data_IF_080964393573
#
_entry.id   IF_080964393573
#
_cell.length_a   1.000
_cell.length_b   1.000
_cell.length_c   1.000
_cell.angle_alpha   90.00
_cell.angle_beta   90.00
_cell.angle_gamma   90.00
#
_symmetry.space_group_name_H-M   'P 1'
#
loop_
_entity.id
_entity.type
_entity.pdbx_description
1 polymer ?
#
# COMPACT_ATOMS: atom_id res chain seq x y z
N UNK A 1 -7.81 21.34 -4.20
CA UNK A 1 -7.21 22.73 -4.49
C UNK A 1 -6.07 22.57 -4.29
N UNK A 2 -5.06 23.31 -4.45
CA UNK A 2 -3.49 23.60 -4.22
C UNK A 2 -3.29 23.20 -2.93
N UNK A 3 -3.84 23.29 -2.11
CA UNK A 3 -3.27 23.02 -0.34
C UNK A 3 -4.26 21.91 0.10
N UNK A 4 -5.57 21.18 -0.77
CA UNK A 4 -6.23 20.19 0.07
C UNK A 4 -6.56 19.25 -1.36
N UNK A 5 -7.17 18.34 -0.88
CA UNK A 5 -7.75 17.35 -1.81
C UNK A 5 -8.01 16.35 -0.60
N UNK A 6 -9.13 16.22 -1.41
CA UNK A 6 -9.95 14.52 -1.03
C UNK A 6 -8.71 13.08 -0.12
N UNK A 7 -8.93 12.48 0.68
CA UNK A 7 -7.85 11.42 0.70
C UNK A 7 -7.78 10.98 -0.10
N UNK A 8 -6.54 9.79 -0.73
CA UNK A 8 -6.67 9.55 -1.83
C UNK A 8 -6.02 10.10 -3.51
N UNK A 9 -6.45 11.64 -3.34
CA UNK A 9 -6.21 12.24 -4.26
C UNK A 9 -5.17 13.10 -4.11
N UNK A 10 -4.26 13.43 -5.10
CA UNK A 10 -2.86 14.03 -5.43
C UNK A 10 -3.67 15.42 -4.94
N UNK A 11 -3.28 16.46 -4.40
CA UNK A 11 -3.62 17.48 -3.65
C UNK A 11 -2.23 18.47 -4.99
N UNK A 12 -2.98 19.49 -5.44
CA UNK A 12 -2.72 20.76 -6.54
C UNK A 12 -2.76 21.61 -7.58
N UNK A 13 -2.31 21.99 -8.50
CA UNK A 13 -3.17 22.73 -9.34
C UNK A 13 -4.05 22.14 -10.33
N UNK A 14 -4.77 21.91 -11.10
CA UNK A 14 -5.45 21.35 -11.87
C UNK A 14 -4.52 21.64 -13.62
N UNK A 15 -3.65 20.77 -13.68
CA UNK A 15 -3.27 21.10 -15.20
C UNK A 15 -4.38 20.97 -16.41
N UNK A 16 -3.86 22.46 -17.29
CA UNK A 16 -4.92 22.27 -18.50
C UNK A 16 -4.47 21.07 -19.58
N UNK A 17 -5.89 20.50 -19.61
CA UNK A 17 -5.05 19.08 -21.04
C UNK A 17 -6.75 18.08 -21.02
N UNK A 18 -5.91 16.97 -21.74
CA UNK A 18 -7.18 16.13 -21.54
C UNK A 18 -7.33 15.31 -20.37
N UNK A 19 -8.31 14.82 -19.45
CA UNK A 19 -8.07 14.49 -18.73
C UNK A 19 -8.96 13.17 -18.80
N UNK A 20 -8.21 11.96 -18.09
CA UNK A 20 -8.44 10.55 -18.42
C UNK A 20 -9.65 10.72 -17.40
N UNK A 21 -10.81 9.55 -16.97
CA UNK A 21 -11.30 9.19 -16.14
C UNK A 21 -11.16 7.75 -15.63
N UNK A 22 -10.39 6.81 -15.07
CA UNK A 22 -10.39 5.55 -14.84
C UNK A 22 -11.72 5.25 -13.93
N UNK A 23 -12.85 4.01 -14.27
CA UNK A 23 -13.97 4.02 -13.04
C UNK A 23 -12.99 2.15 -12.87
N UNK A 24 -13.20 2.26 -11.69
CA UNK A 24 -12.45 1.29 -10.98
C UNK A 24 -13.66 0.28 -10.39
N UNK A 25 -14.39 -0.69 -11.37
CA UNK A 25 -15.49 -1.31 -10.96
C UNK A 25 -15.18 -2.79 -10.00
N UNK A 26 -15.02 -3.07 -8.43
CA UNK A 26 -15.17 -4.17 -8.06
C UNK A 26 -15.61 -5.23 -9.02
N UNK A 27 -16.85 -5.04 -9.35
CA UNK A 27 -17.13 -7.10 -10.32
C UNK A 27 -18.07 -6.29 -10.99
N UNK A 28 -17.89 -6.50 -12.96
CA UNK A 28 -19.26 -6.67 -13.64
C UNK A 28 -19.55 -8.13 -13.71
N UNK A 29 -20.79 -7.74 -14.04
CA UNK A 29 -21.59 -8.85 -14.44
C UNK A 29 -21.17 -9.58 -15.64
N UNK A 30 -21.39 -10.71 -16.47
CA UNK A 30 -20.87 -10.52 -17.76
C UNK A 30 -21.83 -10.45 -18.88
N UNK A 31 -22.93 -9.72 -18.55
CA UNK A 31 -24.06 -9.27 -19.06
C UNK A 31 -23.47 -7.68 -19.66
N UNK A 32 -22.37 -7.08 -18.62
CA UNK A 32 -22.28 -5.66 -18.43
C UNK A 32 -23.55 -4.99 -17.80
N UNK A 33 -22.46 -3.73 -17.47
CA UNK A 33 -23.49 -2.50 -16.24
C UNK A 33 -23.27 -1.29 -17.43
N UNK A 34 -24.79 -0.73 -17.33
CA UNK A 34 -24.59 0.36 -18.29
C UNK A 34 -25.07 1.53 -17.07
N UNK A 35 -23.66 2.36 -16.65
CA UNK A 35 -23.70 3.73 -15.97
C UNK A 35 -23.62 5.23 -16.81
N UNK A 36 -23.64 5.82 -16.35
CA UNK A 36 -23.87 7.62 -16.71
C UNK A 36 -22.70 7.86 -15.53
N UNK A 37 -21.66 8.76 -16.45
CA UNK A 37 -21.20 9.39 -15.26
C UNK A 37 -21.26 11.23 -15.23
N UNK A 38 -22.21 11.84 -14.71
CA UNK A 38 -21.87 13.19 -14.15
C UNK A 38 -20.52 13.97 -13.67
N UNK A 39 -20.15 14.76 -14.51
CA UNK A 39 -18.73 15.63 -13.85
C UNK A 39 -19.14 16.88 -13.54
N UNK A 40 -19.39 17.46 -12.39
CA UNK A 40 -19.36 18.30 -12.08
C UNK A 40 -18.44 19.43 -11.31
N UNK A 41 -17.99 20.63 -11.97
CA UNK A 41 -16.82 21.62 -11.90
C UNK A 41 -17.30 22.51 -11.02
N UNK A 42 -16.94 23.02 -9.77
CA UNK A 42 -17.01 23.90 -9.26
C UNK A 42 -15.55 24.86 -9.18
N UNK A 43 -15.47 25.78 -9.54
CA UNK A 43 -14.42 26.79 -9.28
C UNK A 43 -14.85 27.86 -8.40
N UNK A 44 -13.90 27.63 -7.48
CA UNK A 44 -14.21 28.98 -6.13
C UNK A 44 -13.04 30.11 -6.23
N UNK A 45 -14.17 31.23 -6.73
CA UNK A 45 -13.54 32.12 -7.13
C UNK A 45 -12.54 32.98 -6.31
N UNK A 46 -11.54 32.61 -5.53
CA UNK A 46 -10.99 33.11 -4.32
C UNK A 46 -9.42 32.74 -4.36
N UNK A 47 -9.06 31.19 -5.54
CA UNK A 47 -7.91 31.34 -5.97
C UNK A 47 -7.42 32.08 -6.98
N UNK A 48 -6.31 32.94 -6.82
CA UNK A 48 -5.75 33.74 -7.64
C UNK A 48 -5.65 32.80 -8.97
N UNK A 49 -5.87 33.39 -10.33
CA UNK A 49 -4.47 32.56 -11.27
C UNK A 49 -3.12 31.95 -10.66
N UNK A 50 -2.83 31.09 -11.07
CA UNK A 50 -1.12 30.37 -10.53
C UNK A 50 -0.77 31.13 -11.09
N UNK A 51 0.76 32.62 -10.74
CA UNK A 51 1.06 33.44 -11.10
C UNK A 51 2.18 32.12 -11.99
N UNK A 52 2.76 33.33 -12.53
CA UNK A 52 3.98 32.33 -13.26
C UNK A 52 5.57 32.24 -12.51
N UNK A 53 5.11 31.27 -11.92
CA UNK A 53 6.23 30.45 -11.46
C UNK A 53 6.43 29.26 -12.04
N UNK A 54 7.56 29.08 -12.60
CA UNK A 54 7.85 28.18 -13.48
C UNK A 54 8.55 26.69 -12.23
N UNK A 55 6.90 26.15 -11.85
CA UNK A 55 7.91 25.05 -10.77
C UNK A 55 8.20 24.34 -11.84
N UNK A 56 9.52 24.50 -11.51
CA UNK A 56 10.85 23.24 -12.38
C UNK A 56 10.27 21.77 -11.91
N UNK A 57 9.49 20.97 -12.93
CA UNK A 57 8.66 19.37 -12.97
C UNK A 57 9.98 18.40 -12.88
N UNK A 58 11.04 18.73 -12.95
CA UNK A 58 12.41 18.42 -12.40
C UNK A 58 13.14 18.03 -11.36
N UNK A 59 12.52 19.43 -10.20
CA UNK A 59 13.83 19.29 -9.40
C UNK A 59 13.19 17.76 -8.46
N UNK A 60 14.15 17.04 -7.99
CA UNK A 60 14.18 15.71 -7.83
C UNK A 60 14.42 16.27 -5.63
N UNK A 61 12.77 15.71 -5.39
CA UNK A 61 12.87 15.91 -3.81
C UNK A 61 14.20 15.24 -3.42
N UNK A 62 15.43 16.39 -3.23
CA UNK A 62 16.18 15.69 -2.18
C UNK A 62 15.81 15.80 -0.92
N UNK A 63 14.86 14.75 -0.50
CA UNK A 63 14.88 14.34 0.95
C UNK A 63 16.27 13.49 1.27
N UNK A 64 17.60 14.64 1.76
CA UNK A 64 18.31 13.69 2.20
C UNK A 64 18.43 12.12 3.07
N UNK A 65 18.56 11.17 2.28
CA UNK A 65 18.86 10.23 3.70
C UNK A 65 19.63 9.89 4.76
N UNK A 66 19.07 10.81 5.59
CA UNK A 66 19.92 10.49 6.79
C UNK A 66 19.46 9.66 7.38
N UNK A 67 19.23 8.34 7.35
CA UNK A 67 18.93 7.44 7.88
C UNK A 67 19.25 7.77 9.47
N UNK A 68 19.16 7.25 10.75
CA UNK A 68 19.87 7.52 11.86
C UNK A 68 21.01 6.88 11.93
N UNK A 69 21.98 7.87 12.19
CA UNK A 69 23.22 7.28 12.31
C UNK A 69 23.16 6.38 13.36
N UNK A 70 23.72 5.13 12.92
CA UNK A 70 23.93 4.16 13.94
C UNK A 70 24.99 4.53 15.33
N UNK A 71 24.72 4.53 15.93
CA UNK A 71 26.18 4.55 17.35
C UNK A 71 26.35 3.37 17.78
N UNK A 72 27.52 2.92 17.72
CA UNK A 72 28.93 2.02 17.16
C UNK A 72 28.13 0.76 17.89
N UNK A 73 28.51 -0.62 17.86
CA UNK A 73 27.97 -1.71 18.45
C UNK A 73 27.19 -2.47 18.07
N UNK A 74 27.04 -3.34 17.59
CA UNK A 74 26.11 -4.41 16.84
C UNK A 74 25.33 -5.01 18.08
N UNK A 75 24.24 -4.90 18.65
CA UNK A 75 22.99 -5.23 19.53
C UNK A 75 23.11 -6.75 19.27
N UNK A 76 23.35 -7.23 20.39
CA UNK A 76 22.89 -8.84 20.16
C UNK A 76 20.88 -8.69 19.45
N UNK A 77 20.91 -9.16 18.40
CA UNK A 77 19.79 -9.08 17.56
C UNK A 77 18.39 -8.94 18.42
N UNK A 78 17.71 -7.96 18.33
CA UNK A 78 16.37 -8.11 19.14
C UNK A 78 15.81 -8.03 17.53
N UNK A 79 14.81 -8.82 18.40
CA UNK A 79 13.29 -9.00 17.23
C UNK A 79 12.66 -7.34 17.22
N UNK A 80 12.35 -7.34 16.23
CA UNK A 80 11.39 -6.13 16.05
C UNK A 80 10.14 -7.06 15.39
N UNK A 81 9.30 -6.19 15.86
CA UNK A 81 7.66 -6.66 15.34
C UNK A 81 7.23 -5.60 14.64
N UNK A 82 6.48 -5.77 13.74
CA UNK A 82 5.28 -4.53 12.72
C UNK A 82 4.42 -5.28 12.26
N UNK A 83 3.64 -4.64 11.73
CA UNK A 83 2.43 -4.97 10.91
C UNK A 83 2.79 -4.43 9.47
N UNK A 84 2.72 -5.32 7.93
CA UNK A 84 3.24 -4.97 7.05
C UNK A 84 2.37 -4.95 5.74
N UNK A 85 1.01 -4.89 6.69
CA UNK A 85 -0.63 -4.49 5.22
C UNK A 85 -1.74 -3.81 6.23
N UNK A 86 -2.03 -2.42 6.19
CA UNK A 86 -3.01 -2.21 6.50
C UNK A 86 -3.37 -0.98 5.90
N UNK A 87 -4.70 -0.15 5.84
CA UNK A 87 -5.34 0.87 5.16
C UNK A 87 -5.62 1.84 5.62
N UNK A 88 -6.00 3.16 5.23
CA UNK A 88 -6.59 4.99 5.71
C UNK A 88 -7.55 4.97 5.11
N UNK A 89 -7.66 6.09 5.65
CA UNK A 89 -8.86 6.85 4.77
C UNK A 89 -8.25 7.42 3.20
N UNK A 90 -6.89 7.04 2.97
CA UNK A 90 -6.50 7.44 1.56
C UNK A 90 -7.00 6.40 0.84
N UNK A 91 -7.47 4.98 0.95
CA UNK A 91 -7.90 4.00 -0.05
C UNK A 91 -9.70 3.95 0.88
N UNK A 92 -9.96 2.71 1.66
CA UNK A 92 -10.91 2.06 1.97
C UNK A 92 -11.00 1.84 3.44
N UNK A 93 -9.93 1.97 3.62
CA UNK A 93 -9.58 2.31 5.73
C UNK A 93 -10.59 3.41 6.18
N UNK A 94 -11.05 3.31 7.69
CA UNK A 94 -11.59 4.25 7.86
C UNK A 94 -10.80 5.08 8.97
N UNK A 95 -9.70 5.26 9.10
CA UNK A 95 -8.84 5.54 10.35
C UNK A 95 -7.77 6.73 9.70
N UNK A 96 -7.62 7.79 9.96
CA UNK A 96 -6.27 8.75 9.57
C UNK A 96 -5.24 7.64 9.75
N UNK A 97 -3.75 9.14 8.67
CA UNK A 97 -2.47 8.04 8.87
C UNK A 97 -2.23 8.10 10.43
N UNK A 98 -2.22 9.40 11.37
CA UNK A 98 -2.15 9.64 12.49
C UNK A 98 -2.89 8.17 13.33
N UNK A 99 -4.24 8.31 12.88
CA UNK A 99 -4.67 7.39 14.12
C UNK A 99 -4.36 5.83 13.99
N UNK A 100 -3.69 5.92 12.52
CA UNK A 100 -3.08 4.22 12.84
C UNK A 100 -1.58 3.92 13.15
N UNK A 101 -1.21 5.23 13.16
CA UNK A 101 0.58 5.67 13.66
C UNK A 101 0.57 5.00 14.95
N UNK A 102 -0.53 6.28 15.81
CA UNK A 102 -0.80 5.85 16.98
C UNK A 102 -0.95 4.67 17.93
N UNK A 103 -2.31 3.96 17.03
CA UNK A 103 -2.39 2.87 17.46
C UNK A 103 -1.34 2.03 17.20
N UNK A 104 -1.07 2.24 16.18
CA UNK A 104 0.84 0.77 16.18
C UNK A 104 1.64 1.38 17.53
N UNK A 105 2.00 2.42 17.81
CA UNK A 105 3.02 2.58 18.81
C UNK A 105 2.06 1.92 19.83
N UNK A 106 1.02 2.33 20.41
CA UNK A 106 0.30 1.86 21.48
C UNK A 106 0.02 0.58 21.55
N UNK A 107 0.18 -0.03 20.61
CA UNK A 107 0.65 -1.96 20.59
C UNK A 107 1.95 -2.41 20.35
N UNK A 108 2.90 -1.30 20.47
CA UNK A 108 4.50 -2.00 20.92
C UNK A 108 4.89 -2.28 19.63
N UNK A 109 4.46 -1.55 18.41
CA UNK A 109 5.24 -2.43 17.12
C UNK A 109 6.25 -1.13 16.89
N UNK A 110 7.86 -2.12 16.61
CA UNK A 110 8.70 -1.28 15.89
C UNK A 110 8.46 -0.76 15.00
N UNK A 111 7.62 -1.67 13.66
CA UNK A 111 7.50 -0.73 12.24
C UNK A 111 6.01 -1.17 12.08
N UNK A 112 5.70 -0.17 11.19
CA UNK A 112 4.60 -0.34 10.25
C UNK A 112 4.20 0.27 8.71
N UNK A 113 4.16 -0.77 8.13
CA UNK A 113 3.62 -0.58 6.78
C UNK A 113 2.15 0.08 6.33
N UNK A 114 2.08 0.84 5.90
CA UNK A 114 0.31 1.25 5.09
C UNK A 114 0.33 1.34 3.88
N UNK A 115 -0.47 0.62 3.45
CA UNK A 115 -0.62 0.22 2.06
C UNK A 115 -1.70 0.43 1.41
N UNK A 116 -2.23 1.86 1.07
CA UNK A 116 -3.75 2.05 0.61
C UNK A 116 -3.72 1.49 -0.89
N UNK A 117 -4.53 1.30 -1.54
CA UNK A 117 -4.61 0.77 -2.25
C UNK A 117 -4.28 1.46 -3.92
N UNK A 118 -3.60 1.19 -4.46
CA UNK A 118 -3.66 1.70 -5.88
C UNK A 118 -3.36 3.97 -5.88
N UNK A 119 -2.95 4.11 -4.73
CA UNK A 119 -2.48 5.22 -4.36
C UNK A 119 -1.01 5.91 -3.48
N UNK A 120 -0.29 6.59 -3.83
CA UNK A 120 0.44 7.16 -3.00
C UNK A 120 0.17 8.14 -1.95
N UNK A 121 -0.77 8.97 -1.85
CA UNK A 121 -0.96 10.26 -1.25
C UNK A 121 -0.42 10.61 1.08
N UNK A 122 -0.83 9.35 1.13
CA UNK A 122 -0.60 8.66 2.39
C UNK A 122 1.07 9.31 2.58
N UNK A 123 2.00 8.82 1.77
CA UNK A 123 3.18 9.28 2.07
C UNK A 123 3.87 10.21 2.31
N UNK A 124 3.21 11.72 2.60
CA UNK A 124 2.96 12.78 2.72
C UNK A 124 3.13 13.23 4.67
N UNK A 125 2.20 12.26 4.89
CA UNK A 125 1.48 12.07 6.12
C UNK A 125 2.61 11.24 6.83
N UNK A 126 3.13 10.06 6.55
CA UNK A 126 3.83 9.43 6.80
C UNK A 126 5.37 10.06 6.89
N UNK A 127 5.98 10.84 5.90
CA UNK A 127 7.02 11.60 6.30
C UNK A 127 6.93 12.65 7.04
N UNK A 128 5.87 13.09 7.52
CA UNK A 128 5.12 14.23 8.85
C UNK A 128 6.03 13.45 9.87
N UNK A 129 5.07 12.35 10.16
CA UNK A 129 5.03 11.18 11.46
C UNK A 129 6.24 10.78 11.64
N UNK A 130 7.51 10.50 10.67
CA UNK A 130 8.99 10.51 10.50
C UNK A 130 9.34 10.43 11.92
N UNK A 131 9.53 11.36 12.64
CA UNK A 131 9.73 11.45 13.85
C UNK A 131 9.19 11.02 15.49
N UNK A 132 8.05 9.97 15.07
CA UNK A 132 7.64 8.92 15.63
C UNK A 132 8.54 8.26 16.53
N UNK A 133 8.34 7.28 17.42
CA UNK A 133 9.66 6.39 17.77
C UNK A 133 8.81 4.69 16.95
N UNK A 134 8.81 4.89 15.66
CA UNK A 134 8.08 3.75 14.87
C UNK A 134 8.61 3.50 13.74
N UNK A 135 9.37 2.53 12.82
CA UNK A 135 9.49 2.51 11.63
C UNK A 135 8.45 2.74 10.40
N UNK A 136 7.98 3.90 10.02
CA UNK A 136 7.28 4.02 9.32
C UNK A 136 7.89 3.85 8.03
N UNK A 137 7.10 2.68 7.34
CA UNK A 137 7.58 1.80 5.68
C UNK A 137 6.19 2.56 5.32
N UNK A 138 6.88 3.45 3.87
CA UNK A 138 5.54 3.82 2.63
C UNK A 138 5.50 2.23 1.66
N UNK A 139 4.49 2.16 1.50
CA UNK A 139 3.97 1.42 0.66
C UNK A 139 2.32 1.40 0.32
N UNK A 140 2.35 0.92 -1.12
CA UNK A 140 1.50 0.67 -1.74
C UNK A 140 0.65 -0.65 -2.29
N UNK A 141 -0.47 -0.98 -1.81
CA UNK A 141 -0.93 -2.29 -2.34
C UNK A 141 -1.82 -2.18 -3.89
N UNK A 142 -1.18 -2.98 -4.48
CA UNK A 142 -1.60 -2.52 -6.05
C UNK A 142 -2.74 -3.73 -5.86
N UNK A 143 -3.67 -3.41 -6.42
CA UNK A 143 -5.00 -3.96 -6.34
C UNK A 143 -5.31 -4.06 -7.62
N UNK A 144 -5.57 -5.47 -8.37
CA UNK A 144 -6.34 -5.33 -9.63
C UNK A 144 -7.21 -6.83 -9.59
N UNK A 145 -7.85 -6.93 -10.74
CA UNK A 145 -8.60 -8.30 -10.96
C UNK A 145 -8.15 -9.85 -10.83
N UNK A 146 -6.90 -9.64 -10.63
CA UNK A 146 -5.80 -11.10 -11.25
C UNK A 146 -5.10 -11.32 -9.94
N UNK A 147 -5.21 -10.34 -8.66
CA UNK A 147 -4.76 -10.00 -7.31
C UNK A 147 -3.96 -9.02 -7.16
N UNK A 148 -3.94 -9.06 -5.57
CA UNK A 148 -3.25 -8.34 -4.74
C UNK A 148 -2.10 -8.40 -4.59
N UNK A 149 -0.96 -7.46 -4.22
CA UNK A 149 0.50 -7.36 -3.93
C UNK A 149 0.87 -5.88 -3.26
N UNK A 150 1.77 -6.06 -2.32
CA UNK A 150 1.74 -4.90 -1.77
C UNK A 150 3.57 -4.76 -2.05
N UNK A 151 3.85 -3.46 -2.34
CA UNK A 151 5.21 -2.97 -2.87
C UNK A 151 5.30 -1.70 -1.02
N UNK A 152 6.83 -2.59 -1.10
CA UNK A 152 7.36 -1.36 0.19
C UNK A 152 8.53 -0.83 -0.33
N UNK A 153 8.61 0.58 0.35
CA UNK A 153 10.25 1.00 0.40
C UNK A 153 10.27 1.84 -0.84
N UNK A 154 9.30 2.04 -1.04
CA UNK A 154 9.28 3.06 -2.19
C UNK A 154 8.04 4.53 -2.25
N UNK A 155 8.78 5.47 -2.55
CA UNK A 155 8.16 6.89 -2.58
C UNK A 155 7.40 7.61 -4.12
N UNK A 156 7.33 6.48 -4.64
CA UNK A 156 6.90 6.60 -6.22
C UNK A 156 5.47 5.76 -6.29
N UNK A 157 4.46 6.37 -7.38
CA UNK A 157 3.65 5.82 -7.44
C UNK A 157 3.76 4.42 -8.31
N UNK A 158 3.25 3.35 -8.15
CA UNK A 158 3.13 2.05 -8.79
C UNK A 158 1.78 2.27 -9.75
N UNK A 159 2.31 1.54 -10.88
CA UNK A 159 1.47 1.58 -12.08
C UNK A 159 0.51 0.15 -11.43
N UNK A 160 -0.63 0.45 -11.07
CA UNK A 160 -1.47 -0.53 -10.94
C UNK A 160 -2.10 -1.15 -12.19
N UNK A 161 -2.21 -0.54 -13.34
CA UNK A 161 -3.05 -1.30 -14.56
C UNK A 161 -2.19 -2.11 -14.97
N UNK A 162 -1.90 -3.90 -14.46
CA UNK A 162 -2.18 -4.49 -14.42
C UNK A 162 -2.99 -5.41 -14.64
N UNK A 163 -3.23 -6.27 -16.36
CA UNK A 163 -3.89 -7.57 -16.69
C UNK A 163 -3.47 -8.23 -16.96
N UNK A 164 -2.07 -8.84 -16.90
CA UNK A 164 -1.33 -9.96 -17.43
C UNK A 164 -0.46 -10.06 -16.17
N UNK A 165 0.02 -11.34 -16.83
CA UNK A 165 1.43 -12.05 -15.96
C UNK A 165 2.91 -10.81 -16.65
N UNK A 166 3.02 -10.44 -18.09
CA UNK A 166 3.95 -9.71 -18.17
C UNK A 166 3.54 -8.15 -17.39
N UNK A 167 2.27 -7.75 -17.30
CA UNK A 167 2.74 -6.31 -16.64
C UNK A 167 2.37 -6.69 -15.48
N UNK A 168 2.31 -7.67 -14.45
CA UNK A 168 2.39 -7.66 -13.25
C UNK A 168 4.45 -8.27 -12.77
N UNK A 169 4.73 -8.84 -13.82
CA UNK A 169 6.19 -8.94 -13.97
C UNK A 169 6.92 -7.74 -14.40
N UNK A 170 6.27 -7.36 -14.62
CA UNK A 170 7.03 -5.17 -15.35
C UNK A 170 6.99 -4.46 -13.81
N UNK A 171 5.86 -4.57 -13.30
CA UNK A 171 5.63 -4.05 -12.12
C UNK A 171 6.77 -4.52 -10.90
N UNK A 172 7.00 -5.04 -10.71
CA UNK A 172 7.84 -6.42 -9.92
C UNK A 172 9.19 -5.60 -10.40
N UNK A 173 9.95 -6.04 -11.61
CA UNK A 173 11.20 -5.81 -11.93
C UNK A 173 11.33 -3.88 -11.36
N UNK A 174 10.39 -3.44 -11.50
CA UNK A 174 10.27 -1.59 -11.38
C UNK A 174 10.62 -1.58 -10.25
N UNK A 175 9.68 -2.19 -8.85
CA UNK A 175 10.17 -2.21 -7.74
C UNK A 175 11.47 -2.86 -6.92
N UNK A 176 11.43 -3.92 -7.66
CA UNK A 176 13.18 -4.54 -7.13
C UNK A 176 13.99 -3.46 -7.76
N UNK A 177 14.17 -3.03 -9.29
CA UNK A 177 15.26 -2.33 -9.30
C UNK A 177 15.70 -1.20 -8.67
N UNK A 178 14.26 -0.55 -8.19
CA UNK A 178 14.31 0.65 -7.56
C UNK A 178 14.86 0.14 -6.12
N UNK A 179 14.89 -0.94 -5.61
CA UNK A 179 15.46 -1.27 -4.46
C UNK A 179 14.21 -1.59 -3.65
N UNK A 180 12.64 -1.42 -3.69
CA UNK A 180 11.69 -1.56 -2.93
C UNK A 180 11.56 -3.36 -3.12
N UNK A 181 10.46 -3.41 -2.33
CA UNK A 181 10.08 -5.39 -1.84
C UNK A 181 8.98 -5.46 -2.22
N UNK A 182 8.41 -6.09 -2.93
CA UNK A 182 7.29 -6.73 -3.44
C UNK A 182 6.78 -8.40 -2.68
N UNK A 183 5.39 -8.25 -2.00
CA UNK A 183 4.88 -9.25 -1.45
C UNK A 183 3.55 -9.38 -2.06
N UNK A 184 3.05 -11.04 -2.93
CA UNK A 184 1.70 -11.77 -2.76
C UNK A 184 0.91 -11.42 -1.68
N UNK A 185 0.07 -10.84 -1.99
CA UNK A 185 -1.39 -10.62 -0.56
C UNK A 185 -2.16 -11.71 -0.52
N UNK A 186 -2.41 -12.19 0.40
CA UNK A 186 -3.30 -13.59 0.38
C UNK A 186 -3.70 -14.40 -0.24
N UNK A 187 -2.80 -14.62 -1.01
CA UNK A 187 -4.03 -16.00 -2.38
C UNK A 187 -4.66 -17.04 -1.85
N UNK A 188 -5.81 -16.82 -1.50
CA UNK A 188 -6.90 -17.85 -1.42
C UNK A 188 -7.74 -18.09 -2.35
N UNK A 189 -8.93 -18.95 -2.49
CA UNK A 189 -10.23 -19.09 -3.03
C UNK A 189 -11.05 -17.50 -2.47
N UNK A 190 -10.93 -17.47 -1.03
CA UNK A 190 -12.10 -16.41 -0.63
C UNK A 190 -11.34 -15.20 -0.51
N UNK A 191 -11.37 -14.24 -1.25
CA UNK A 191 -10.82 -13.05 -1.45
C UNK A 191 -10.40 -13.10 -2.64
N UNK A 192 -9.89 -12.10 -2.79
CA UNK A 192 -8.85 -11.74 -4.44
C UNK A 192 -8.05 -13.23 -5.11
N UNK A 193 -8.24 -14.05 -5.87
CA UNK A 193 -7.34 -15.03 -6.18
C UNK A 193 -6.34 -14.48 -6.59
N UNK A 194 -4.98 -15.08 -6.82
CA UNK A 194 -4.09 -14.54 -7.51
C UNK A 194 -3.87 -15.31 -8.93
N UNK A 195 -4.73 -14.75 -9.67
CA UNK A 195 -4.44 -15.30 -10.87
C UNK A 195 -3.24 -15.11 -12.13
N UNK A 196 -2.35 -14.20 -12.22
CA UNK A 196 -1.18 -14.02 -12.75
C UNK A 196 -0.73 -15.62 -12.72
N UNK A 197 -0.61 -15.57 -13.75
CA UNK A 197 0.07 -16.86 -14.79
C UNK A 197 1.85 -16.99 -14.57
N UNK A 198 2.43 -18.20 -14.04
CA UNK A 198 3.80 -17.56 -14.04
C UNK A 198 4.34 -16.66 -12.40
N UNK A 199 4.84 -17.15 -11.43
CA UNK A 199 4.82 -16.24 -10.32
C UNK A 199 5.77 -16.75 -9.81
N UNK A 200 7.06 -16.91 -10.50
CA UNK A 200 8.53 -17.27 -10.04
C UNK A 200 9.15 -15.80 -9.43
N UNK A 201 9.78 -15.64 -8.14
CA UNK A 201 10.73 -14.98 -8.43
C UNK A 201 10.32 -13.66 -7.10
N UNK A 202 9.02 -14.08 -6.66
CA UNK A 202 8.58 -12.67 -5.88
C UNK A 202 9.71 -13.06 -3.88
N UNK A 203 9.78 -12.04 -3.77
CA UNK A 203 10.64 -12.20 -2.71
C UNK A 203 9.84 -12.50 -1.58
N UNK A 204 8.78 -11.90 -1.20
CA UNK A 204 7.67 -12.23 -0.32
C UNK A 204 6.64 -12.57 -0.48
N UNK A 205 5.80 -13.40 0.22
CA UNK A 205 4.17 -13.69 0.09
C UNK A 205 3.41 -13.97 1.39
N UNK A 206 2.31 -13.03 1.85
CA UNK A 206 1.54 -13.07 2.90
C UNK A 206 1.09 -14.60 3.31
N UNK A 207 1.35 -15.07 3.88
CA UNK A 207 0.68 -16.50 4.45
C UNK A 207 -0.06 -16.54 5.63
N UNK A 208 -0.31 -15.34 6.18
CA UNK A 208 -1.33 -15.08 7.06
C UNK A 208 -1.80 -13.33 7.12
N UNK A 209 -3.12 -13.52 6.29
CA UNK A 209 -3.98 -11.95 6.39
C UNK A 209 -4.92 -12.61 7.49
N UNK A 210 -5.38 -11.25 7.99
CA UNK A 210 -6.53 -11.26 9.42
C UNK A 210 -7.65 -11.44 9.16
N UNK A 211 -8.56 -12.46 9.54
CA UNK A 211 -8.00 -13.38 10.35
C UNK A 211 -8.14 -15.18 10.06
N UNK A 212 -7.25 -15.53 10.38
CA UNK A 212 -6.46 -17.05 10.03
C UNK A 212 -7.67 -17.60 9.43
N UNK A 213 -8.60 -17.58 10.32
CA UNK A 213 -9.94 -18.75 9.89
C UNK A 213 -10.94 -18.42 8.00
N UNK A 214 -9.69 -17.54 7.77
CA UNK A 214 -10.45 -17.31 6.43
C UNK A 214 -9.67 -18.00 5.39
N UNK A 215 -9.31 -19.13 5.17
CA UNK A 215 -8.33 -19.79 3.64
C UNK A 215 -6.77 -19.46 3.98
N UNK A 216 -6.42 -18.89 5.05
CA UNK A 216 -5.07 -18.64 5.24
C UNK A 216 -4.02 -19.68 5.14
N UNK A 217 -4.72 -21.22 5.07
CA UNK A 217 -4.02 -22.34 5.43
C UNK A 217 -3.69 -22.62 3.41
N UNK A 218 -4.59 -22.24 2.71
CA UNK A 218 -4.25 -21.93 1.00
C UNK A 218 -3.03 -21.44 0.57
N UNK A 219 -2.92 -20.07 0.79
CA UNK A 219 -1.94 -19.41 1.28
C UNK A 219 -0.84 -19.77 1.88
N UNK A 220 -0.64 -20.74 3.19
CA UNK A 220 0.68 -21.41 3.48
C UNK A 220 0.87 -22.85 2.65
N UNK A 221 0.10 -23.26 2.29
CA UNK A 221 0.40 -24.74 1.44
C UNK A 221 0.78 -24.01 -0.13
N UNK A 222 0.42 -22.94 -0.60
CA UNK A 222 1.44 -22.53 -1.66
C UNK A 222 2.52 -21.97 -1.36
N UNK A 223 2.67 -21.16 -0.36
CA UNK A 223 4.21 -21.32 0.54
C UNK A 223 5.02 -22.73 0.64
N UNK A 224 4.61 -23.11 1.09
CA UNK A 224 5.34 -24.50 1.48
C UNK A 224 5.47 -25.17 0.13
N UNK A 225 4.92 -25.08 -0.71
CA UNK A 225 5.05 -25.93 -2.30
C UNK A 225 6.09 -24.71 -3.40
N UNK A 226 6.34 -23.51 -2.68
CA UNK A 226 7.24 -22.60 -3.61
C UNK A 226 8.77 -23.03 -2.93
N UNK A 227 8.70 -22.75 -1.46
CA UNK A 227 9.89 -24.22 -0.46
C UNK A 227 10.07 -25.44 -1.39
N UNK A 228 9.67 -26.05 -1.09
CA UNK A 228 9.81 -27.19 -2.10
C UNK A 228 10.35 -27.60 -3.29
N UNK A 229 9.71 -26.53 -3.89
CA UNK A 229 10.23 -26.43 -5.69
C UNK A 229 11.76 -25.85 -5.65
N UNK A 230 12.45 -25.02 -4.65
CA UNK A 230 13.80 -24.15 -4.16
C UNK A 230 13.66 -23.21 -4.38
N UNK A 231 12.38 -22.41 -4.37
CA UNK A 231 12.12 -21.31 -4.34
C UNK A 231 12.37 -20.96 -2.76
N UNK A 232 12.77 -18.75 -2.83
CA UNK A 232 13.44 -18.33 -1.92
C UNK A 232 12.42 -17.33 -1.59
N UNK A 233 11.66 -17.74 -0.73
CA UNK A 233 10.31 -16.82 -0.88
C UNK A 233 10.06 -16.57 1.04
N UNK A 234 10.07 -15.07 1.57
CA UNK A 234 10.06 -14.55 2.51
C UNK A 234 8.60 -14.47 3.25
N UNK A 235 7.89 -15.84 3.81
CA UNK A 235 6.94 -15.41 4.48
C UNK A 235 6.62 -14.53 5.23
N UNK A 236 5.56 -13.20 5.24
CA UNK A 236 4.73 -12.44 5.76
C UNK A 236 3.75 -12.64 6.44
N UNK A 237 3.23 -11.86 7.29
CA UNK A 237 1.59 -11.49 8.01
C UNK A 237 1.35 -9.94 7.89
N UNK A 238 0.10 -9.77 8.00
CA UNK A 238 -0.38 -8.29 8.04
C UNK A 238 -1.59 -8.48 8.58
N UNK A 239 -1.88 -7.57 8.94
CA UNK A 239 -3.53 -7.03 9.51
C UNK A 239 -4.98 -7.38 8.76
N UNK A 240 -4.32 -6.55 7.12
CA UNK A 240 -5.07 -6.08 6.15
C UNK A 240 -6.34 -5.26 7.23
N UNK A 241 -6.04 -4.68 8.17
CA UNK A 241 -6.83 -3.67 8.97
C UNK A 241 -7.21 -2.27 7.78
N UNK A 242 -8.67 -2.42 7.83
CA UNK A 242 -9.41 -1.14 7.17
C UNK A 242 -10.04 -0.11 8.67
N UNK A 243 -10.17 -0.83 9.80
CA UNK A 243 -11.15 -0.10 10.71
C UNK A 243 -10.44 -0.48 12.38
N UNK A 244 -9.44 0.36 12.99
CA UNK A 244 -9.55 0.33 14.56
C UNK A 244 -10.35 0.95 15.04
N UNK A 245 -10.85 0.61 16.12
CA UNK A 245 -11.52 1.84 17.45
C UNK A 245 -11.60 2.90 17.14
N UNK A 246 -12.30 3.99 17.57
CA UNK A 246 -13.69 3.32 17.57
C UNK A 246 -14.69 3.55 16.24
N UNK A 247 -13.77 3.66 15.11
CA UNK A 247 -14.69 3.34 13.97
C UNK A 247 -14.98 2.20 13.49
N UNK A 248 -16.42 2.02 13.10
CA UNK A 248 -17.14 0.68 13.38
C UNK A 248 -16.91 0.37 11.26
N UNK A 249 -17.35 -1.05 10.59
CA UNK A 249 -17.40 -2.09 11.85
C UNK A 249 -15.80 -2.59 12.06
N UNK A 250 -15.47 -3.11 13.35
CA UNK A 250 -14.11 -3.37 13.87
C UNK A 250 -13.78 -4.39 13.17
N UNK A 251 -12.67 -4.47 12.67
CA UNK A 251 -11.83 -5.25 11.44
C UNK A 251 -11.59 -6.46 12.50
N UNK A 252 -11.54 -8.09 12.29
CA UNK A 252 -11.37 -8.77 13.37
C UNK A 252 -10.03 -8.52 13.87
N UNK A 253 -9.56 -8.95 14.97
CA UNK A 253 -8.09 -8.69 15.51
C UNK A 253 -7.38 -7.38 15.51
N UNK A 254 -7.76 -6.64 15.20
CA UNK A 254 -6.94 -5.60 14.82
C UNK A 254 -5.98 -5.42 14.37
N UNK A 255 -5.48 -3.77 14.35
CA UNK A 255 -3.92 -4.29 14.04
C UNK A 255 -2.73 -4.92 14.38
N UNK A 256 -2.00 -5.15 13.97
CA UNK A 256 -0.29 -5.90 13.97
C UNK A 256 -1.19 -7.12 14.73
N UNK A 257 -2.10 -8.02 13.97
CA UNK A 257 -2.62 -9.43 14.61
C UNK A 257 -3.30 -9.78 13.19
N UNK A 258 -2.38 -10.69 12.12
CA UNK A 258 -0.95 -10.96 12.72
C UNK A 258 0.30 -9.95 12.45
N UNK A 259 1.27 -10.33 13.04
CA UNK A 259 2.91 -9.22 12.73
C UNK A 259 3.16 -9.97 12.44
N UNK A 260 4.30 -9.32 11.95
CA UNK A 260 5.51 -9.99 11.40
C UNK A 260 6.75 -9.37 12.37
N UNK A 261 7.82 -10.44 12.48
CA UNK A 261 8.99 -10.92 13.45
C UNK A 261 10.30 -10.89 12.02
N UNK A 262 10.95 -9.70 12.73
CA UNK A 262 12.42 -9.82 11.71
C UNK A 262 13.76 -9.68 12.16
#
# INVERSE_FOLDING_TARGET
TPHEATPGYIRGPLFPGDWHMLLGFGRVNLEGVRYEVTVNLTLDERDPPPGDTEADPTAPAQVGARGPSRPGGRPSGRWLKGDLHCHTIHSDGLNTVDEIVASAIERGLDFLAVTDHNTNTHYEELARLSHLPIVLIPGEEVTTYWGHANMWGLREWIDFRCADAGSMQAVQRFVLQKGGLISVNHPKSVGPPWLFEGGDGYPCMEVWQAPWRYYNWESLERWDDMLRRGERVVAVGGSDVHSIPPQRPMHPHGLGNPCTWV
#
